data_IF_685159673760
#
_entry.id   IF_685159673760
#
_cell.length_a   1.000
_cell.length_b   1.000
_cell.length_c   1.000
_cell.angle_alpha   90.00
_cell.angle_beta   90.00
_cell.angle_gamma   90.00
#
_symmetry.space_group_name_H-M   'P 1'
#
loop_
_entity.id
_entity.type
_entity.pdbx_description
1 polymer ?
#
# COMPACT_ATOMS: atom_id res chain seq x y z
N UNK A 1 6.60 -16.09 11.88
CA UNK A 1 6.95 -15.08 11.06
C UNK A 1 7.99 -14.87 9.79
N UNK A 2 7.35 -15.01 8.64
CA UNK A 2 8.46 -15.01 7.31
C UNK A 2 9.51 -15.01 7.14
N UNK A 3 10.11 -15.14 6.60
CA UNK A 3 12.04 -14.91 6.38
C UNK A 3 11.82 -13.39 5.38
N UNK A 4 12.53 -12.24 6.10
CA UNK A 4 12.93 -11.05 4.88
C UNK A 4 13.48 -11.73 3.73
N UNK A 5 13.06 -10.73 2.27
CA UNK A 5 13.49 -10.71 1.53
C UNK A 5 13.35 -12.23 0.50
N UNK A 6 11.84 -12.91 0.74
CA UNK A 6 11.42 -14.19 0.10
C UNK A 6 10.09 -13.74 -0.74
N UNK A 7 10.31 -14.25 -1.58
CA UNK A 7 8.90 -14.14 -2.14
C UNK A 7 7.88 -15.28 -2.93
N UNK A 8 6.97 -15.35 -3.05
CA UNK A 8 6.01 -16.22 -3.88
C UNK A 8 5.51 -16.13 -5.08
N UNK A 9 5.46 -16.12 -5.77
CA UNK A 9 5.43 -16.61 -7.34
C UNK A 9 4.27 -17.85 -7.55
N UNK A 10 3.07 -16.84 -8.25
CA UNK A 10 1.70 -17.82 -8.68
C UNK A 10 1.96 -17.60 -10.25
N UNK A 11 1.93 -18.49 -10.78
CA UNK A 11 1.68 -18.47 -12.39
C UNK A 11 0.50 -18.97 -13.19
N UNK A 12 0.19 -18.35 -14.18
CA UNK A 12 -1.40 -19.21 -14.86
C UNK A 12 -1.05 -20.08 -15.28
N UNK A 13 -2.10 -21.33 -15.72
CA UNK A 13 -1.48 -22.43 -16.56
C UNK A 13 -1.23 -22.38 -18.07
N UNK A 14 -1.91 -21.75 -18.35
CA UNK A 14 -1.91 -21.03 -19.53
C UNK A 14 -0.16 -20.46 -19.89
N UNK A 15 0.49 -20.78 -20.52
CA UNK A 15 1.75 -20.36 -21.24
C UNK A 15 1.72 -19.55 -22.55
N UNK A 16 0.83 -19.47 -23.37
CA UNK A 16 0.44 -19.28 -24.98
C UNK A 16 0.42 -18.09 -25.01
N UNK A 17 0.49 -16.91 -24.07
CA UNK A 17 0.46 -15.71 -24.38
C UNK A 17 1.79 -14.73 -24.47
N UNK A 18 1.69 -14.01 -25.21
CA UNK A 18 3.20 -13.34 -25.41
C UNK A 18 3.97 -11.93 -24.52
N UNK A 19 2.73 -11.83 -23.42
CA UNK A 19 2.80 -11.09 -22.17
C UNK A 19 2.05 -11.21 -21.23
N UNK A 20 1.98 -10.90 -20.02
CA UNK A 20 1.33 -11.07 -18.76
C UNK A 20 1.30 -9.96 -17.90
N UNK A 21 0.12 -9.50 -17.34
CA UNK A 21 -0.03 -8.82 -16.18
C UNK A 21 1.01 -9.20 -14.86
N UNK A 22 1.56 -8.78 -14.20
CA UNK A 22 1.93 -8.41 -12.85
C UNK A 22 1.26 -8.11 -12.10
N UNK A 23 0.99 -8.74 -11.00
CA UNK A 23 -0.08 -8.30 -9.38
C UNK A 23 0.83 -8.72 -8.56
N UNK A 24 1.71 -7.74 -7.49
CA UNK A 24 2.05 -7.59 -6.27
C UNK A 24 1.37 -7.28 -5.43
N UNK A 25 1.16 -8.37 -4.35
CA UNK A 25 0.31 -7.95 -3.11
C UNK A 25 1.12 -8.02 -2.13
N UNK A 26 1.14 -7.35 -1.39
CA UNK A 26 1.84 -6.66 -0.11
C UNK A 26 1.06 -7.21 1.09
N UNK A 27 1.91 -8.22 2.57
CA UNK A 27 1.18 -8.04 3.84
C UNK A 27 0.36 -7.33 4.51
N UNK A 28 -0.39 -7.44 5.43
CA UNK A 28 -0.45 -6.90 6.05
C UNK A 28 0.10 -6.92 7.52
N UNK A 29 -0.30 -6.03 8.89
CA UNK A 29 0.56 -6.61 10.17
C UNK A 29 1.24 -5.98 10.96
N UNK A 30 0.81 -4.25 10.42
CA UNK A 30 1.43 -2.91 11.32
C UNK A 30 2.54 -2.89 11.29
N UNK A 31 3.26 -3.53 10.24
CA UNK A 31 4.82 -3.48 9.65
C UNK A 31 5.56 -3.99 10.76
N UNK A 32 5.32 -4.77 11.37
CA UNK A 32 5.76 -5.24 12.24
C UNK A 32 5.67 -6.72 12.97
N UNK A 33 4.37 -7.33 11.57
CA UNK A 33 4.36 -8.86 11.94
C UNK A 33 3.68 -9.03 10.40
N UNK A 34 3.33 -10.50 10.28
CA UNK A 34 2.92 -10.98 8.68
C UNK A 34 3.41 -11.40 7.80
N UNK A 35 2.88 -12.47 6.67
CA UNK A 35 3.41 -13.24 5.87
C UNK A 35 3.16 -13.00 4.80
N UNK A 36 3.75 -13.11 3.22
CA UNK A 36 3.58 -13.24 1.72
C UNK A 36 2.09 -14.84 1.89
N UNK A 37 2.47 -15.06 3.32
CA UNK A 37 1.47 -16.62 3.12
C UNK A 37 -0.03 -16.34 3.04
N UNK A 38 -0.19 -15.23 4.19
CA UNK A 38 -1.57 -14.99 4.76
C UNK A 38 -2.22 -14.23 3.49
N UNK A 39 -1.77 -14.18 2.31
CA UNK A 39 -2.47 -13.28 1.34
C UNK A 39 -2.49 -14.37 0.66
N UNK A 40 -2.18 -16.22 0.69
CA UNK A 40 -2.50 -17.12 -0.69
C UNK A 40 -3.45 -16.83 -0.96
N UNK A 41 -4.74 -16.96 -0.59
CA UNK A 41 -5.89 -17.03 -1.40
C UNK A 41 -6.44 -15.54 -2.60
N UNK A 42 -5.87 -14.36 -2.07
CA UNK A 42 -5.70 -13.06 -3.21
C UNK A 42 -4.66 -13.61 -4.40
N UNK A 43 -3.70 -14.11 -3.59
CA UNK A 43 -2.75 -14.68 -5.41
C UNK A 43 -3.25 -15.70 -5.62
N UNK A 44 -3.71 -16.70 -5.12
CA UNK A 44 -4.07 -17.48 -5.95
C UNK A 44 -5.62 -17.02 -7.15
N UNK A 45 -6.47 -16.34 -6.17
CA UNK A 45 -7.51 -15.39 -7.09
C UNK A 45 -7.39 -14.69 -8.31
N UNK A 46 -6.05 -13.97 -8.15
CA UNK A 46 -5.41 -13.13 -9.21
C UNK A 46 -4.83 -13.75 -10.11
N UNK A 47 -3.73 -15.00 -9.87
CA UNK A 47 -3.61 -16.11 -10.57
C UNK A 47 -4.72 -17.04 -11.24
N UNK A 48 -5.78 -17.38 -10.89
CA UNK A 48 -7.08 -17.73 -11.51
C UNK A 48 -7.65 -16.58 -12.44
N UNK A 49 -7.40 -15.29 -12.61
CA UNK A 49 -7.54 -14.32 -13.51
C UNK A 49 -7.19 -14.25 -14.75
N UNK A 50 -6.02 -14.90 -14.41
CA UNK A 50 -4.64 -15.43 -15.67
C UNK A 50 -3.82 -13.87 -15.30
N UNK A 51 -3.52 -13.49 -14.39
CA UNK A 51 -2.36 -12.58 -14.04
C UNK A 51 -0.78 -13.49 -13.28
N UNK A 52 0.04 -13.17 -13.64
CA UNK A 52 1.39 -13.60 -12.66
C UNK A 52 0.99 -12.81 -11.15
N UNK A 53 1.00 -13.44 -10.31
CA UNK A 53 0.69 -13.05 -8.67
C UNK A 53 2.04 -13.22 -7.70
N UNK A 54 2.36 -12.15 -6.98
CA UNK A 54 3.67 -12.12 -6.11
C UNK A 54 3.23 -11.55 -4.97
N UNK A 55 3.20 -12.93 -3.73
CA UNK A 55 3.50 -11.89 -2.64
C UNK A 55 5.14 -11.87 -2.13
N UNK A 56 5.27 -10.80 -1.27
CA UNK A 56 7.04 -10.50 -1.01
C UNK A 56 6.88 -10.10 0.60
N UNK A 57 7.79 -11.29 1.37
CA UNK A 57 8.02 -10.82 2.68
C UNK A 57 9.12 -9.72 2.96
N UNK A 58 8.82 -8.55 3.70
CA UNK A 58 10.14 -7.12 3.76
C UNK A 58 10.36 -7.85 5.46
N UNK A 59 11.39 -6.90 5.73
CA UNK A 59 11.82 -7.05 7.17
C UNK A 59 10.68 -6.30 7.95
N UNK A 60 10.33 -7.04 9.34
CA UNK A 60 9.58 -6.53 10.09
C UNK A 60 10.35 -5.88 11.32
N UNK A 61 9.92 -4.89 11.64
CA UNK A 61 10.34 -3.65 12.47
C UNK A 61 10.20 -5.12 14.29
N UNK A 62 11.12 -4.98 15.17
CA UNK A 62 11.60 -5.70 15.76
C UNK A 62 12.74 -5.67 16.93
N UNK A 63 12.86 -6.50 17.80
CA UNK A 63 13.81 -6.09 18.55
C UNK A 63 15.14 -6.43 17.93
N UNK A 64 15.23 -7.74 17.03
CA UNK A 64 16.05 -7.96 16.44
C UNK A 64 16.77 -7.03 15.10
N UNK A 65 15.52 -6.35 14.66
CA UNK A 65 15.54 -5.43 13.32
C UNK A 65 14.58 -3.75 13.78
N UNK A 66 15.41 -3.50 15.10
CA UNK A 66 14.81 -1.84 15.03
C UNK A 66 15.14 -1.19 14.26
N UNK A 67 16.27 -0.79 12.93
CA UNK A 67 16.28 -0.06 12.13
C UNK A 67 15.28 -0.21 11.30
N UNK A 68 14.25 -1.39 10.73
CA UNK A 68 12.69 -1.71 10.50
C UNK A 68 11.98 -0.50 10.30
N UNK A 69 11.48 0.47 9.65
CA UNK A 69 10.23 1.32 9.44
C UNK A 69 9.95 1.19 7.69
N UNK A 70 8.65 2.04 7.79
CA UNK A 70 8.00 2.01 6.34
C UNK A 70 8.82 2.48 5.33
N UNK A 71 9.90 3.21 5.51
CA UNK A 71 10.54 3.98 4.70
C UNK A 71 11.72 2.57 4.16
N UNK A 72 12.17 2.04 5.04
CA UNK A 72 13.25 0.76 4.69
C UNK A 72 12.60 -0.65 4.12
N UNK A 73 11.08 -0.72 4.71
CA UNK A 73 10.42 -1.51 4.03
C UNK A 73 10.13 -1.62 2.66
N UNK A 74 9.84 -0.37 2.22
CA UNK A 74 9.51 0.32 1.16
C UNK A 74 10.75 0.09 0.23
N UNK A 75 11.71 0.86 0.58
CA UNK A 75 13.00 0.24 -0.63
C UNK A 75 13.42 -1.18 -0.57
N UNK A 76 12.69 -2.00 0.40
CA UNK A 76 13.12 -3.25 -0.26
C UNK A 76 11.99 -4.40 -1.38
N UNK A 77 11.07 -3.73 -1.23
CA UNK A 77 9.54 -3.92 -1.83
C UNK A 77 10.32 -3.27 -3.43
N UNK A 78 10.93 -2.28 -3.23
CA UNK A 78 11.26 -1.68 -4.66
C UNK A 78 12.74 -2.38 -5.26
N UNK A 79 13.46 -3.36 -4.36
CA UNK A 79 14.56 -3.69 -4.96
C UNK A 79 14.21 -5.08 -5.26
N UNK A 80 12.86 -6.08 -4.14
CA UNK A 80 12.04 -7.24 -4.63
C UNK A 80 11.58 -7.16 -5.99
N UNK A 81 10.20 -6.46 -6.33
CA UNK A 81 9.90 -6.02 -7.76
C UNK A 81 10.50 -6.34 -9.17
N UNK A 82 11.69 -6.15 -8.86
CA UNK A 82 12.06 -6.31 -10.12
C UNK A 82 12.61 -7.71 -10.26
N UNK A 83 12.97 -8.35 -9.17
CA UNK A 83 13.61 -9.78 -8.81
C UNK A 83 12.03 -10.84 -9.24
N UNK A 84 11.38 -10.13 -8.83
CA UNK A 84 9.81 -11.24 -8.81
C UNK A 84 9.52 -11.24 -10.41
N UNK A 85 9.98 -10.05 -11.50
CA UNK A 85 9.54 -9.62 -12.79
C UNK A 85 10.50 -10.89 -13.41
N UNK A 86 11.30 -10.31 -13.33
CA UNK A 86 13.04 -11.79 -14.06
C UNK A 86 12.50 -13.34 -13.68
N UNK A 87 12.04 -13.40 -12.65
CA UNK A 87 11.63 -14.79 -11.78
C UNK A 87 10.71 -15.17 -12.95
N UNK A 88 9.70 -14.23 -12.98
CA UNK A 88 8.30 -14.87 -14.10
C UNK A 88 8.95 -14.95 -15.51
N UNK A 89 9.68 -13.97 -15.97
CA UNK A 89 10.40 -13.48 -17.10
C UNK A 89 10.87 -15.31 -17.40
N UNK A 90 11.71 -15.79 -16.53
CA UNK A 90 13.11 -17.11 -16.71
C UNK A 90 11.56 -18.15 -16.64
N UNK A 91 10.36 -18.26 -16.30
CA UNK A 91 9.38 -19.62 -16.34
C UNK A 91 8.56 -19.23 -17.54
N UNK A 92 9.07 -18.31 -17.95
CA UNK A 92 8.19 -18.18 -19.63
C UNK A 92 7.31 -17.44 -19.55
N UNK A 93 7.06 -16.60 -18.63
CA UNK A 93 6.07 -15.32 -18.08
C UNK A 93 6.34 -13.68 -18.54
N UNK A 94 6.84 -13.53 -20.04
CA UNK A 94 7.44 -12.40 -19.75
C UNK A 94 6.08 -11.01 -18.86
N UNK A 95 6.85 -9.99 -18.62
CA UNK A 95 6.11 -8.85 -17.73
C UNK A 95 5.90 -7.93 -18.54
N UNK A 96 5.02 -7.25 -19.16
CA UNK A 96 4.48 -5.86 -19.78
C UNK A 96 4.01 -4.85 -19.14
N UNK A 97 2.94 -5.10 -17.79
CA UNK A 97 2.53 -4.08 -17.30
C UNK A 97 2.46 -4.91 -15.61
N UNK A 98 2.16 -3.91 -14.87
CA UNK A 98 1.73 -4.27 -13.67
C UNK A 98 0.92 -3.32 -12.51
N UNK A 99 0.22 -4.02 -11.51
CA UNK A 99 -0.54 -3.66 -10.49
C UNK A 99 0.22 -3.15 -9.26
N UNK A 100 0.25 -3.10 -8.07
CA UNK A 100 0.00 -3.54 -6.73
C UNK A 100 -0.74 -3.62 -6.03
N UNK A 101 -0.54 -3.43 -4.79
CA UNK A 101 -1.93 -3.97 -3.70
C UNK A 101 -1.39 -4.62 -2.62
N UNK A 102 -2.28 -4.24 -1.45
CA UNK A 102 -2.17 -4.56 -0.13
C UNK A 102 -3.09 -4.58 0.42
N UNK A 103 -2.86 -5.06 1.98
CA UNK A 103 -4.00 -4.23 2.84
C UNK A 103 -3.00 -4.14 4.02
N UNK A 104 -3.55 -2.87 4.92
CA UNK A 104 -3.17 -2.01 6.17
C UNK A 104 -1.57 -1.52 5.96
N UNK A 105 -0.52 -2.06 6.23
CA UNK A 105 0.61 -1.87 6.32
C UNK A 105 1.08 -2.25 4.85
N UNK A 106 0.56 -3.40 4.04
CA UNK A 106 1.11 -3.63 2.82
C UNK A 106 0.19 -2.59 1.88
N UNK A 107 -0.69 -1.64 1.92
CA UNK A 107 -1.78 -1.10 1.09
C UNK A 107 -0.90 0.41 1.48
N UNK A 108 -0.27 0.68 2.41
CA UNK A 108 1.00 1.88 2.86
C UNK A 108 1.66 1.59 2.14
N UNK A 109 2.46 0.12 2.04
CA UNK A 109 3.53 0.68 0.93
C UNK A 109 3.88 0.14 -0.32
N UNK A 110 2.37 -0.32 -0.93
CA UNK A 110 1.99 -0.57 -2.22
C UNK A 110 1.44 1.04 -2.66
N UNK A 111 1.16 1.98 -2.17
CA UNK A 111 0.73 3.34 -2.50
C UNK A 111 1.79 4.00 -2.51
N UNK A 112 3.11 4.41 -1.90
CA UNK A 112 4.26 4.17 -1.44
C UNK A 112 5.22 3.75 -3.15
N UNK A 113 5.14 2.47 -3.68
CA UNK A 113 5.49 2.14 -4.89
C UNK A 113 5.17 2.55 -6.08
N UNK A 114 3.41 2.77 -6.11
CA UNK A 114 2.87 3.11 -7.35
C UNK A 114 3.01 4.59 -7.16
N UNK A 115 3.55 5.65 -6.21
CA UNK A 115 3.08 6.92 -6.49
C UNK A 115 4.58 8.05 -6.20
N UNK A 116 5.33 6.82 -5.48
CA UNK A 116 6.72 7.39 -5.20
C UNK A 116 7.93 6.74 -6.35
N UNK A 117 7.46 5.26 -6.68
CA UNK A 117 8.89 4.70 -7.17
C UNK A 117 8.58 4.22 -8.02
N UNK A 118 7.06 4.31 -9.17
CA UNK A 118 6.45 3.42 -10.62
C UNK A 118 7.82 4.15 -11.55
N UNK A 119 8.79 4.74 -11.32
CA UNK A 119 9.34 5.17 -12.75
C UNK A 119 10.96 4.63 -12.89
N UNK A 120 11.25 3.59 -11.58
CA UNK A 120 12.12 2.59 -11.26
C UNK A 120 11.38 0.97 -11.23
N UNK A 121 10.29 0.87 -11.67
CA UNK A 121 9.42 -0.42 -11.68
C UNK A 121 10.23 -1.31 -13.34
N UNK A 122 10.01 -2.58 -13.45
CA UNK A 122 10.48 -3.36 -14.53
C UNK A 122 9.45 -2.99 -15.40
N UNK A 123 8.10 -2.87 -15.39
CA UNK A 123 7.28 -2.99 -15.84
C UNK A 123 6.12 -1.00 -15.40
N UNK A 124 5.68 -0.87 -16.20
CA UNK A 124 4.73 0.23 -16.13
C UNK A 124 3.68 -0.11 -15.35
N UNK A 125 3.80 0.50 -13.95
CA UNK A 125 2.70 0.15 -12.93
C UNK A 125 0.82 0.75 -13.30
N UNK A 126 0.08 0.15 -13.63
CA UNK A 126 -1.48 0.92 -13.84
C UNK A 126 -2.29 1.04 -13.26
N UNK A 127 -1.85 0.56 -12.51
CA UNK A 127 -2.86 1.06 -10.97
C UNK A 127 -2.63 -0.06 -9.71
N UNK A 128 -2.96 0.78 -8.48
CA UNK A 128 -3.13 0.60 -7.25
C UNK A 128 -4.45 0.54 -6.81
N UNK A 129 -4.14 -0.78 -5.87
CA UNK A 129 -5.22 -1.07 -5.20
C UNK A 129 -5.16 -2.09 -3.45
N UNK A 130 -5.68 -1.07 -2.69
CA UNK A 130 -6.05 -1.75 -0.89
C UNK A 130 -7.15 -0.97 -0.17
N UNK A 131 -6.61 -1.77 1.13
CA UNK A 131 -7.88 -1.23 2.06
C UNK A 131 -7.02 -0.90 3.33
N UNK A 132 -7.48 -0.12 3.87
CA UNK A 132 -7.42 0.45 5.13
C UNK A 132 -5.51 1.04 5.83
N UNK A 133 -4.82 0.94 4.82
CA UNK A 133 -3.44 1.63 4.63
C UNK A 133 -3.20 3.17 4.98
N UNK A 134 -2.23 3.73 5.57
CA UNK A 134 -1.77 4.68 6.08
C UNK A 134 -1.48 5.74 4.76
N UNK A 135 -1.62 6.83 4.92
CA UNK A 135 -1.32 7.73 3.23
C UNK A 135 -0.68 8.82 3.89
N UNK A 136 -1.03 8.78 5.35
CA UNK A 136 0.09 10.20 5.38
C UNK A 136 -0.01 10.09 7.13
N UNK A 137 0.68 11.22 7.84
CA UNK A 137 0.91 11.57 9.18
C UNK A 137 0.99 13.16 9.91
N UNK A 138 -0.24 13.29 9.31
CA UNK A 138 -0.67 14.64 10.19
C UNK A 138 -1.53 14.88 11.42
N UNK A 139 -0.54 14.95 12.68
CA UNK A 139 -1.07 14.68 13.91
C UNK A 139 -2.90 15.13 14.12
N UNK A 140 -3.34 15.98 13.33
CA UNK A 140 -4.45 16.35 13.27
C UNK A 140 -5.68 15.31 12.70
N UNK A 141 -5.04 14.51 11.59
CA UNK A 141 -5.98 13.53 11.39
C UNK A 141 -6.13 12.12 12.14
N UNK A 142 -5.18 12.04 13.50
CA UNK A 142 -4.71 10.77 13.98
C UNK A 142 -5.36 11.22 15.67
N UNK A 143 -6.72 11.44 15.63
CA UNK A 143 -7.38 11.13 16.30
C UNK A 143 -7.27 9.81 17.27
N UNK A 144 -7.43 8.51 16.41
CA UNK A 144 -7.68 7.46 16.82
C UNK A 144 -6.71 6.87 17.63
N UNK A 145 -5.45 8.04 17.86
CA UNK A 145 -4.58 7.63 18.89
C UNK A 145 -4.24 8.63 19.91
N UNK A 146 -5.69 9.85 20.29
CA UNK A 146 -5.52 10.82 20.82
C UNK A 146 -4.32 12.02 20.55
N UNK A 147 -3.85 12.06 18.77
CA UNK A 147 -2.67 12.54 18.75
C UNK A 147 -3.55 13.91 18.05
N UNK A 148 -4.51 14.02 17.92
CA UNK A 148 -5.08 15.60 17.15
C UNK A 148 -5.60 16.58 18.71
N UNK A 149 -5.06 16.17 19.42
CA UNK A 149 -5.62 17.27 20.96
C UNK A 149 -4.81 18.36 21.06
N UNK A 150 -3.61 18.90 20.21
CA UNK A 150 -2.56 20.31 20.07
C UNK A 150 -2.16 19.98 21.68
N UNK A 151 -1.94 19.39 22.61
CA UNK A 151 -1.34 19.71 23.72
C UNK A 151 0.09 19.47 23.34
N UNK A 152 1.07 19.86 24.15
CA UNK A 152 2.63 19.43 24.63
C UNK A 152 2.68 17.51 23.89
N UNK A 153 1.64 17.33 25.02
CA UNK A 153 1.91 15.41 25.41
C UNK A 153 1.43 14.93 24.01
N UNK A 154 0.39 15.32 23.32
CA UNK A 154 -0.51 14.61 22.53
C UNK A 154 0.75 15.23 20.97
N UNK A 155 1.55 16.25 20.76
CA UNK A 155 2.26 16.31 20.18
C UNK A 155 3.74 15.63 19.77
N UNK A 156 4.33 15.86 20.95
CA UNK A 156 5.43 15.22 21.55
C UNK A 156 4.74 13.05 21.15
N UNK A 157 4.32 12.99 21.64
CA UNK A 157 3.15 11.33 20.93
C UNK A 157 3.38 11.38 19.46
N UNK A 158 3.00 12.47 19.19
CA UNK A 158 2.72 12.20 17.56
C UNK A 158 3.92 12.00 16.78
N UNK A 159 5.20 12.88 17.14
CA UNK A 159 6.32 13.63 17.10
C UNK A 159 7.19 11.76 17.42
N UNK A 160 7.00 11.15 18.26
CA UNK A 160 7.72 9.96 18.75
C UNK A 160 7.12 8.94 17.96
N UNK A 161 5.89 8.86 17.39
CA UNK A 161 5.29 7.31 16.31
C UNK A 161 5.51 7.92 15.18
N UNK A 162 6.03 8.91 14.54
CA UNK A 162 5.96 8.97 13.03
C UNK A 162 7.67 9.08 13.54
N UNK A 163 7.93 9.64 14.07
CA UNK A 163 9.89 8.86 13.96
C UNK A 163 10.29 8.07 13.96
N UNK A 164 9.64 6.92 14.50
CA UNK A 164 9.82 5.48 14.82
C UNK A 164 9.60 4.72 13.03
N UNK A 165 7.97 5.33 12.54
CA UNK A 165 7.74 5.16 10.89
C UNK A 165 8.28 5.45 9.79
N UNK A 166 8.64 6.51 10.08
CA UNK A 166 9.46 7.02 9.10
C UNK A 166 11.40 7.01 9.31
N UNK A 167 11.34 6.40 10.30
CA UNK A 167 13.31 6.15 10.70
C UNK A 167 14.01 7.37 10.93
N UNK A 168 12.91 8.53 11.73
CA UNK A 168 13.97 9.54 11.45
C UNK A 168 13.15 10.59 12.72
N UNK A 169 13.92 11.55 13.20
CA UNK A 169 13.83 12.36 14.52
C UNK A 169 12.77 13.47 14.12
N UNK A 170 11.50 13.54 14.27
CA UNK A 170 10.63 14.35 14.25
C UNK A 170 10.71 15.03 15.52
N UNK A 171 10.34 16.16 15.48
CA UNK A 171 10.11 17.24 16.90
C UNK A 171 8.68 18.22 16.56
N UNK A 172 7.89 18.48 17.66
CA UNK A 172 6.72 18.90 17.44
C UNK A 172 6.63 19.97 17.09
N UNK A 173 7.85 21.47 17.03
CA UNK A 173 7.86 22.16 16.33
C UNK A 173 8.10 22.11 14.53
N UNK A 174 8.26 20.97 13.87
CA UNK A 174 7.84 21.30 12.37
C UNK A 174 6.74 20.86 11.99
N UNK A 175 5.57 20.42 13.47
CA UNK A 175 3.91 20.36 12.73
C UNK A 175 3.60 21.59 11.63
N UNK A 176 3.14 21.35 11.15
CA UNK A 176 2.38 22.50 9.94
C UNK A 176 3.20 22.93 9.28
N UNK A 177 4.55 22.79 8.97
CA UNK A 177 5.50 23.15 8.21
C UNK A 177 6.42 22.69 7.11
N UNK A 178 6.58 23.34 6.17
CA UNK A 178 6.99 22.46 4.84
C UNK A 178 8.34 21.71 5.33
N UNK A 179 9.17 21.69 6.36
CA UNK A 179 10.13 21.00 6.91
C UNK A 179 9.71 19.52 7.32
N UNK A 180 8.25 19.71 7.76
CA UNK A 180 7.63 18.49 7.94
C UNK A 180 7.09 17.21 7.31
N UNK A 181 6.66 18.37 6.33
CA UNK A 181 6.27 17.43 4.79
C UNK A 181 7.29 16.80 4.07
N UNK A 182 8.49 17.60 4.21
CA UNK A 182 9.74 16.66 3.54
C UNK A 182 10.56 15.63 4.28
N UNK A 183 10.18 16.13 5.88
CA UNK A 183 10.47 14.85 6.45
C UNK A 183 9.64 13.82 6.31
N UNK A 184 8.38 14.32 6.30
CA UNK A 184 7.83 12.47 6.29
C UNK A 184 7.62 12.80 4.56
N UNK A 185 8.24 12.63 3.68
CA UNK A 185 7.76 12.54 2.06
C UNK A 185 7.92 10.88 1.77
N UNK A 186 9.14 10.25 2.55
CA UNK A 186 9.50 9.09 1.91
C UNK A 186 8.41 8.35 2.36
N UNK A 187 8.01 8.41 3.28
CA UNK A 187 6.85 7.30 3.77
C UNK A 187 5.49 7.67 4.04
N UNK A 188 5.00 9.30 2.75
CA UNK A 188 3.41 9.88 3.11
C UNK A 188 3.13 9.33 1.38
N UNK A 189 2.84 8.42 0.99
CA UNK A 189 1.93 8.41 -0.03
C UNK A 189 1.42 9.61 -0.58
N UNK A 190 0.94 10.44 0.50
CA UNK A 190 -0.52 11.70 -0.09
C UNK A 190 0.54 12.35 -0.59
N UNK A 191 2.05 12.76 -0.11
CA UNK A 191 3.30 13.80 -0.51
C UNK A 191 3.32 13.64 -1.89
N UNK A 192 2.70 12.64 -2.64
CA UNK A 192 3.93 11.90 -4.24
C UNK A 192 2.64 12.55 -5.31
N UNK A 193 1.37 12.29 -4.30
CA UNK A 193 0.09 12.39 -5.36
C UNK A 193 0.28 13.81 -6.14
N UNK A 194 0.43 13.73 -7.75
CA UNK A 194 -0.16 14.64 -8.68
C UNK A 194 -0.75 13.72 -9.89
N UNK A 195 -0.87 14.86 -11.05
CA UNK A 195 -1.40 14.69 -12.26
C UNK A 195 -1.28 13.00 -13.41
N UNK A 196 0.38 12.87 -12.61
CA UNK A 196 0.69 11.27 -13.33
C UNK A 196 0.72 10.16 -12.54
N UNK A 197 0.18 10.17 -11.23
CA UNK A 197 -0.26 9.17 -10.31
C UNK A 197 -1.28 8.28 -10.72
N UNK A 198 -0.91 6.93 -10.45
CA UNK A 198 -1.44 5.94 -10.74
C UNK A 198 -2.96 5.72 -10.37
N UNK A 199 -4.02 5.08 -11.21
CA UNK A 199 -4.89 4.61 -11.08
C UNK A 199 -5.15 3.73 -9.48
N UNK A 200 -6.20 3.92 -8.65
CA UNK A 200 -6.42 4.09 -7.57
C UNK A 200 -7.55 3.68 -6.87
N UNK A 201 -7.26 2.43 -6.30
CA UNK A 201 -9.01 1.94 -5.39
C UNK A 201 -8.73 2.09 -4.23
N UNK A 202 -9.36 2.11 -3.25
CA UNK A 202 -8.91 2.20 -2.04
C UNK A 202 -10.18 1.93 -1.11
N UNK A 203 -10.42 1.00 -0.26
CA UNK A 203 -11.42 0.70 0.81
C UNK A 203 -10.89 0.93 2.00
N UNK A 204 -11.93 1.78 3.07
CA UNK A 204 -11.54 2.57 4.60
C UNK A 204 -12.93 2.16 4.83
N UNK A 205 -12.61 1.54 6.34
CA UNK A 205 -13.66 1.53 7.62
C UNK A 205 -13.79 3.15 7.91
N UNK A 206 -14.51 3.37 8.11
CA UNK A 206 -15.42 4.78 8.95
C UNK A 206 -14.78 4.70 10.73
N UNK A 207 -15.10 3.96 11.04
CA UNK A 207 -14.36 3.52 12.31
C UNK A 207 -13.46 2.99 13.10
N UNK A 208 -12.66 2.96 11.88
CA UNK A 208 -10.94 2.38 12.16
C UNK A 208 -9.82 2.94 13.23
N UNK A 209 -9.59 2.17 14.39
CA UNK A 209 -9.79 2.90 15.84
C UNK A 209 -7.85 2.45 14.94
N UNK A 210 -7.07 1.67 14.25
CA UNK A 210 -5.69 1.35 13.56
C UNK A 210 -5.42 2.12 13.04
N UNK A 211 -5.72 2.40 11.42
CA UNK A 211 -5.34 3.60 10.91
C UNK A 211 -6.42 4.83 10.43
N UNK A 212 -5.96 5.98 10.65
CA UNK A 212 -6.58 7.50 10.50
C UNK A 212 -7.28 7.32 9.56
N UNK A 213 -8.93 7.16 9.84
CA UNK A 213 -10.30 8.08 8.58
C UNK A 213 -10.12 8.92 7.96
N UNK A 214 -9.46 9.63 8.61
CA UNK A 214 -9.33 11.52 8.38
C UNK A 214 -8.14 11.61 7.19
N UNK A 215 -7.46 10.68 7.43
CA UNK A 215 -5.88 10.87 6.57
C UNK A 215 -6.42 10.47 5.42
N UNK A 216 -7.40 9.20 5.15
CA UNK A 216 -7.97 8.43 3.94
C UNK A 216 -9.03 9.67 2.75
N UNK A 217 -9.35 10.38 4.17
CA UNK A 217 -9.94 11.45 3.15
C UNK A 217 -9.47 12.16 2.52
N UNK A 218 -8.38 12.87 2.85
CA UNK A 218 -7.23 13.57 2.63
C UNK A 218 -6.68 13.22 1.60
N UNK A 219 -6.41 11.35 1.45
CA UNK A 219 -5.81 11.10 -0.09
C UNK A 219 -6.98 11.10 -1.02
N UNK A 220 -8.09 11.04 -0.88
CA UNK A 220 -9.58 10.63 -1.69
C UNK A 220 -9.68 12.63 -2.07
N UNK A 221 -9.65 13.56 -1.35
CA UNK A 221 -9.60 15.17 -2.06
C UNK A 221 -8.28 15.52 -2.79
N UNK A 222 -6.84 14.54 -2.55
CA UNK A 222 -5.56 15.08 -3.19
C UNK A 222 -5.95 14.37 -5.00
N UNK A 223 -6.21 13.35 -4.27
CA UNK A 223 -6.41 12.57 -5.83
C UNK A 223 -7.44 13.25 -6.96
N UNK A 224 -8.86 13.68 -6.44
CA UNK A 224 -9.57 14.84 -6.71
C UNK A 224 -8.69 15.67 -7.43
N UNK A 225 -8.10 16.10 -6.38
CA UNK A 225 -7.50 17.29 -6.98
C UNK A 225 -6.73 18.07 -8.12
N UNK A 226 -6.07 16.51 -8.14
CA UNK A 226 -4.85 16.39 -9.52
C UNK A 226 -5.74 15.47 -10.33
N UNK A 227 -7.08 15.21 -10.67
CA UNK A 227 -7.75 14.96 -11.61
C UNK A 227 -6.86 13.28 -11.89
N UNK A 228 -6.68 12.19 -10.91
CA UNK A 228 -6.28 10.87 -10.61
C UNK A 228 -7.46 10.44 -10.73
N UNK A 229 -7.66 9.09 -11.80
CA UNK A 229 -9.00 8.36 -11.83
C UNK A 229 -8.66 7.54 -10.47
N UNK A 230 -9.79 7.26 -9.61
CA UNK A 230 -9.97 6.85 -8.28
C UNK A 230 -11.50 6.52 -7.80
N UNK A 231 -11.42 5.60 -7.09
CA UNK A 231 -12.91 4.96 -6.71
C UNK A 231 -12.61 4.79 -5.15
N UNK A 232 -13.13 5.44 -4.39
CA UNK A 232 -12.70 5.53 -2.65
C UNK A 232 -14.13 5.15 -1.85
N UNK A 233 -13.57 3.56 -1.36
CA UNK A 233 -15.38 2.90 -0.76
C UNK A 233 -15.08 2.92 0.58
N UNK A 234 -16.18 3.26 0.92
CA UNK A 234 -16.28 4.01 2.36
C UNK A 234 -17.09 2.97 3.46
N UNK A 235 -16.95 2.28 4.20
CA UNK A 235 -17.70 0.70 5.15
C UNK A 235 -17.89 2.31 6.16
N UNK A 236 -18.85 2.13 6.40
CA UNK A 236 -19.83 3.17 7.04
C UNK A 236 -19.78 2.41 8.71
N UNK A 237 -19.90 1.10 9.02
CA UNK A 237 -20.34 0.74 9.88
C UNK A 237 -18.60 -0.46 10.21
N UNK A 238 -17.96 -0.44 9.56
CA UNK A 238 -16.51 -1.11 9.95
C UNK A 238 -15.47 -0.14 10.54
N UNK A 239 -14.82 -1.07 11.66
CA UNK A 239 -13.29 -0.16 11.89
C UNK A 239 -12.12 -1.17 10.72
N UNK A 240 -11.57 -1.26 11.18
CA UNK A 240 -10.19 -1.46 10.46
C UNK A 240 -10.08 -3.29 9.77
N UNK A 241 -11.06 -3.81 10.06
CA UNK A 241 -10.82 -5.67 9.53
C UNK A 241 -12.24 -5.56 8.49
N UNK A 242 -12.81 -4.38 8.31
CA UNK A 242 -14.36 -4.23 6.90
C UNK A 242 -15.36 -5.19 6.97
N UNK A 243 -15.42 -5.46 8.46
CA UNK A 243 -15.82 -6.73 8.29
C UNK A 243 -17.51 -6.47 8.55
N UNK A 244 -18.23 -5.64 8.72
CA UNK A 244 -19.67 -5.43 9.34
C UNK A 244 -20.67 -4.68 7.87
N UNK A 245 -19.32 -4.34 6.60
CA UNK A 245 -19.87 -4.11 5.69
C UNK A 245 -19.99 -4.70 4.27
N UNK A 246 -20.98 -6.12 4.48
CA UNK A 246 -20.28 -7.05 3.01
C UNK A 246 -21.00 -6.55 2.04
N UNK A 247 -21.99 -5.78 1.71
CA UNK A 247 -22.50 -5.39 0.31
C UNK A 247 -21.42 -4.14 -0.43
N UNK A 248 -20.83 -3.40 0.64
CA UNK A 248 -19.49 -2.25 0.24
C UNK A 248 -18.25 -2.69 -0.06
N UNK A 249 -17.93 -4.00 0.90
CA UNK A 249 -16.75 -4.96 0.82
C UNK A 249 -17.11 -5.89 0.00
N UNK A 250 -18.20 -6.67 -0.49
CA UNK A 250 -18.55 -7.54 -1.99
C UNK A 250 -17.87 -6.03 -3.22
N UNK A 251 -18.82 -5.29 -3.06
CA UNK A 251 -18.64 -3.63 -4.27
C UNK A 251 -17.17 -3.60 -4.35
N UNK A 252 -16.11 -3.66 -3.77
CA UNK A 252 -14.56 -3.38 -3.28
C UNK A 252 -13.90 -4.25 -4.12
N UNK A 253 -14.64 -5.59 -3.92
CA UNK A 253 -13.82 -7.14 -5.05
C UNK A 253 -14.48 -7.00 -6.13
N UNK A 254 -15.92 -6.21 -6.50
CA UNK A 254 -16.14 -6.06 -8.07
C UNK A 254 -15.16 -4.95 -8.91
N UNK A 255 -15.08 -3.61 -7.95
CA UNK A 255 -13.76 -2.72 -8.36
C UNK A 255 -12.49 -2.96 -8.52
N UNK A 256 -12.18 -4.22 -7.72
CA UNK A 256 -10.69 -4.78 -8.19
C UNK A 256 -10.76 -5.45 -9.81
N UNK A 257 -11.83 -5.85 -9.81
CA UNK A 257 -12.16 -6.78 -11.75
C UNK A 257 -12.35 -5.63 -12.13
N UNK A 258 -12.92 -4.24 -11.80
CA UNK A 258 -13.50 -4.00 -13.27
C UNK A 258 -11.95 -2.90 -13.35
N UNK A 259 -11.27 -2.58 -12.30
CA UNK A 259 -10.24 -1.98 -12.31
C UNK A 259 -8.81 -2.68 -13.03
N UNK A 260 -8.66 -4.15 -13.12
CA UNK A 260 -7.75 -4.75 -13.40
C UNK A 260 -8.30 -5.08 -15.22
N UNK A 261 -9.43 -5.14 -15.30
CA UNK A 261 -9.82 -5.47 -16.72
C UNK A 261 -9.40 -3.92 -17.80
N UNK A 262 -9.60 -2.99 -16.77
CA UNK A 262 -9.98 -1.39 -17.29
C UNK A 262 -7.72 -1.17 -17.82
N UNK A 263 -7.06 -1.32 -16.40
CA UNK A 263 -5.98 -0.37 -16.12
C UNK A 263 -4.53 -2.09 -16.55
N UNK A 264 -5.11 -2.82 -16.24
CA UNK A 264 -4.49 -4.53 -16.73
C UNK A 264 -5.06 -5.63 -17.31
N UNK A 265 -5.83 -5.17 -18.84
CA UNK A 265 -6.41 -6.30 -19.30
C UNK A 265 -5.47 -7.56 -19.63
N UNK A 266 -6.18 -8.56 -19.25
CA UNK A 266 -5.31 -9.99 -19.88
C UNK A 266 -5.80 -10.16 -21.32
N UNK A 267 -5.24 -9.92 -22.18
CA UNK A 267 -5.16 -10.40 -23.34
C UNK A 267 -5.23 -11.80 -23.76
#
# INVERSE_FOLDING_TARGET
MGEANKFDLYVPADTSKESYGLVVYLHAGGFTTGDKADDAGMLQWLCSKGYVAAGINYTLFSEQHPEANIYTQSMEIKEAVPAVAAQAEKLGYPIDAMAIAGGSAGHCLAMLYAYRDADTAPAPVRMVFGAVGPSSFYPEDWGCYGLDQGTEESNAAAAGLFGVMAGRSITPDLFGTSAYDEAMKDVSALLWVDGGTAPSLMAYGKHDKVQSFPASIRLDEALTAHGVPHDYIVLEHSGHGLQNDQQEFHQYYQKIEEYLDRYLPVE
#
